data_IF_732258378450
#
_entry.id   IF_732258378450
#
_cell.length_a   1.000
_cell.length_b   1.000
_cell.length_c   1.000
_cell.angle_alpha   90.00
_cell.angle_beta   90.00
_cell.angle_gamma   90.00
#
_symmetry.space_group_name_H-M   'P 1'
#
loop_
_entity.id
_entity.type
_entity.pdbx_description
1 polymer ?
#
# COMPACT_ATOMS: atom_id res chain seq x y z
N UNK A 1 7.31 7.44 -25.73
CA UNK A 1 6.01 7.04 -26.18
C UNK A 1 5.65 6.36 -24.48
N UNK A 2 4.55 6.75 -23.43
CA UNK A 2 4.43 6.15 -22.28
C UNK A 2 3.46 5.10 -23.00
N UNK A 3 3.80 3.87 -22.25
CA UNK A 3 3.16 2.52 -22.71
C UNK A 3 2.19 2.46 -21.71
N UNK A 4 0.83 1.91 -21.98
CA UNK A 4 -0.48 1.45 -21.01
C UNK A 4 -0.23 1.21 -19.84
N UNK A 5 0.76 0.64 -19.79
CA UNK A 5 1.43 -0.20 -18.68
C UNK A 5 2.28 0.82 -17.61
N UNK A 6 2.88 2.02 -18.28
CA UNK A 6 3.50 3.21 -17.62
C UNK A 6 2.61 3.73 -16.87
N UNK A 7 1.64 3.97 -17.10
CA UNK A 7 0.44 4.82 -16.77
C UNK A 7 -0.41 4.09 -15.65
N UNK A 8 -0.34 2.87 -15.96
CA UNK A 8 -1.72 1.68 -15.01
C UNK A 8 -0.26 2.40 -13.77
N UNK A 9 0.98 1.36 -13.62
CA UNK A 9 1.84 1.70 -12.64
C UNK A 9 1.76 2.75 -12.32
N UNK A 10 1.83 4.17 -12.91
CA UNK A 10 2.03 5.20 -12.13
C UNK A 10 0.56 5.41 -11.55
N UNK A 11 -0.94 4.96 -12.22
CA UNK A 11 -1.71 5.15 -11.21
C UNK A 11 -2.05 4.43 -9.98
N UNK A 12 -1.13 3.01 -10.29
CA UNK A 12 -1.36 2.36 -9.41
C UNK A 12 -0.62 3.10 -7.67
N UNK A 13 0.28 3.35 -7.96
CA UNK A 13 1.41 3.69 -7.09
C UNK A 13 0.55 5.07 -6.57
N UNK A 14 0.17 6.07 -7.40
CA UNK A 14 -0.73 7.24 -7.00
C UNK A 14 -1.87 6.87 -5.96
N UNK A 15 -2.49 5.87 -6.64
CA UNK A 15 -3.82 5.30 -5.85
C UNK A 15 -3.57 4.37 -4.48
N UNK A 16 -2.59 4.31 -4.19
CA UNK A 16 -1.83 3.42 -2.90
C UNK A 16 -1.01 4.21 -1.93
N UNK A 17 -0.11 5.63 -2.41
CA UNK A 17 -0.16 6.71 -1.92
C UNK A 17 -1.24 7.61 -0.97
N UNK A 18 -2.06 7.62 -2.04
CA UNK A 18 -3.10 8.31 -1.70
C UNK A 18 -4.56 7.48 -0.38
N UNK A 19 -4.11 6.28 -0.64
CA UNK A 19 -4.96 5.13 0.56
C UNK A 19 -3.88 5.52 1.50
N UNK A 20 -2.68 5.77 1.93
CA UNK A 20 -1.78 5.63 2.91
C UNK A 20 -2.24 7.01 3.63
N UNK A 21 -2.41 8.06 3.18
CA UNK A 21 -2.86 9.13 3.47
C UNK A 21 -4.04 9.33 4.36
N UNK A 22 -5.15 8.54 4.06
CA UNK A 22 -6.17 8.38 4.38
C UNK A 22 -7.03 7.82 5.74
N UNK A 23 -6.80 8.03 6.81
CA UNK A 23 -7.62 7.04 7.59
C UNK A 23 -8.30 5.77 7.66
N UNK A 24 -7.65 4.44 8.68
CA UNK A 24 -7.96 3.33 7.52
C UNK A 24 -9.39 3.43 8.00
N UNK A 25 -10.50 4.01 8.73
CA UNK A 25 -12.05 4.30 8.72
C UNK A 25 -12.22 4.83 7.82
N UNK A 26 -11.65 5.63 6.73
CA UNK A 26 -12.66 5.88 5.46
C UNK A 26 -11.94 5.19 4.15
N UNK A 27 -10.54 4.68 4.68
CA UNK A 27 -10.38 4.17 3.43
C UNK A 27 -10.55 2.60 3.11
N UNK A 28 -11.43 2.81 1.65
CA UNK A 28 -12.21 1.89 1.35
C UNK A 28 -11.76 0.38 0.70
N UNK A 29 -10.13 0.25 0.64
CA UNK A 29 -9.38 -0.67 0.32
C UNK A 29 -8.32 -0.64 1.26
N UNK A 30 -8.48 -2.30 2.20
CA UNK A 30 -7.17 -1.73 2.82
C UNK A 30 -6.06 -2.64 2.53
N UNK A 31 -5.14 -2.11 3.03
CA UNK A 31 -3.82 -2.27 2.89
C UNK A 31 -3.11 -3.66 2.19
N UNK A 32 -3.73 -4.35 3.01
CA UNK A 32 -3.61 -6.35 2.25
C UNK A 32 -3.93 -5.87 0.63
N UNK A 33 -4.96 -5.52 0.59
CA UNK A 33 -5.10 -5.83 -1.16
C UNK A 33 -4.24 -5.15 -2.19
N UNK A 34 -4.00 -3.92 -1.86
CA UNK A 34 -2.71 -3.13 -2.24
C UNK A 34 -1.66 -3.85 -2.14
N UNK A 35 -1.60 -4.45 -1.56
CA UNK A 35 0.31 -5.26 -1.44
C UNK A 35 -0.43 -6.80 -2.53
N UNK A 36 -1.51 -7.38 -2.37
CA UNK A 36 -1.99 -8.44 -3.51
C UNK A 36 -1.62 -7.99 -4.48
N UNK A 37 -2.01 -6.53 -5.29
CA UNK A 37 -2.09 -5.77 -6.27
C UNK A 37 -0.34 -5.86 -6.68
N UNK A 38 0.10 -4.82 -6.02
CA UNK A 38 1.29 -4.53 -6.37
C UNK A 38 1.83 -6.20 -6.48
N UNK A 39 2.11 -7.11 -5.92
CA UNK A 39 2.63 -8.58 -6.18
C UNK A 39 2.12 -8.91 -7.47
N UNK A 40 0.81 -8.71 -7.93
CA UNK A 40 0.72 -8.85 -9.56
C UNK A 40 1.35 -8.02 -10.67
N UNK A 41 1.63 -7.08 -10.02
CA UNK A 41 1.94 -6.06 -10.89
C UNK A 41 3.79 -6.23 -11.24
N UNK A 42 4.04 -6.61 -9.72
CA UNK A 42 5.96 -7.19 -9.82
C UNK A 42 5.90 -8.32 -10.73
N UNK A 43 5.22 -9.34 -11.07
CA UNK A 43 4.56 -10.65 -11.80
C UNK A 43 4.64 -9.96 -13.22
N UNK A 44 4.44 -9.00 -13.18
CA UNK A 44 4.70 -8.93 -15.57
C UNK A 44 5.94 -8.18 -15.28
N UNK A 45 6.54 -8.73 -16.71
CA UNK A 45 7.27 -8.94 -17.16
C UNK A 45 7.96 -7.57 -17.87
N UNK A 46 7.47 -6.81 -17.77
CA UNK A 46 7.97 -5.00 -18.34
C UNK A 46 8.43 -4.04 -17.57
N UNK A 47 8.25 -4.13 -15.94
CA UNK A 47 8.98 -3.40 -14.95
C UNK A 47 10.41 -3.25 -14.83
N UNK A 48 10.65 -1.72 -15.42
CA UNK A 48 11.66 -0.95 -15.28
C UNK A 48 12.44 -1.48 -14.13
N UNK A 49 14.05 -1.04 -13.73
CA UNK A 49 14.63 -1.17 -12.42
C UNK A 49 13.75 0.07 -11.35
N UNK A 50 13.29 1.18 -12.06
CA UNK A 50 12.92 2.06 -11.48
C UNK A 50 11.62 1.86 -10.85
N UNK A 51 10.68 1.39 -12.17
CA UNK A 51 9.57 1.01 -11.40
C UNK A 51 9.47 -0.18 -10.00
N UNK A 52 10.45 -1.28 -10.25
CA UNK A 52 10.77 -2.20 -9.24
C UNK A 52 11.15 -1.21 -7.66
N UNK A 53 11.60 -0.35 -7.55
CA UNK A 53 12.76 0.40 -6.72
C UNK A 53 11.60 1.24 -6.08
N UNK A 54 10.08 1.85 -7.14
CA UNK A 54 9.43 2.68 -6.32
C UNK A 54 8.49 1.44 -5.79
N UNK A 55 8.30 0.26 -6.45
CA UNK A 55 7.24 -0.46 -6.06
C UNK A 55 7.48 -1.03 -4.23
N UNK A 56 8.78 -1.47 -4.64
CA UNK A 56 9.48 -2.15 -3.19
C UNK A 56 9.26 -1.18 -2.25
N UNK A 57 9.51 0.28 -2.45
CA UNK A 57 9.76 0.67 -1.10
C UNK A 57 8.11 1.26 -0.78
N UNK A 58 7.37 1.19 -1.95
CA UNK A 58 5.88 1.15 -1.42
C UNK A 58 5.48 0.39 -0.64
N UNK A 59 5.87 -0.83 -0.73
CA UNK A 59 5.30 -2.03 0.00
C UNK A 59 5.77 -2.15 1.70
N UNK A 60 7.29 -1.42 1.27
CA UNK A 60 7.83 -1.46 2.76
C UNK A 60 6.85 -0.16 3.40
N UNK A 61 6.66 1.32 2.71
CA UNK A 61 5.85 2.01 3.46
C UNK A 61 4.30 0.93 4.08
N UNK A 62 4.23 0.48 2.85
CA UNK A 62 2.55 0.01 3.06
C UNK A 62 2.36 -1.24 4.56
N UNK A 63 3.79 -1.82 4.45
CA UNK A 63 3.87 -2.46 5.91
C UNK A 63 3.85 -2.02 7.28
N UNK A 64 4.69 -0.80 6.94
CA UNK A 64 5.38 -0.12 8.58
C UNK A 64 3.47 0.38 8.73
N UNK A 65 2.81 0.84 7.67
CA UNK A 65 1.77 1.60 8.10
C UNK A 65 0.55 0.91 8.55
N UNK A 66 0.50 -0.58 8.02
CA UNK A 66 -0.09 -1.44 8.96
C UNK A 66 0.16 -1.62 10.11
N UNK A 67 1.26 -1.96 10.50
CA UNK A 67 1.83 -2.52 12.45
C UNK A 67 1.61 -0.98 12.69
N UNK A 68 1.89 0.48 12.26
CA UNK A 68 1.41 1.24 12.88
C UNK A 68 -0.09 1.45 13.40
N UNK A 69 -0.89 0.81 12.37
CA UNK A 69 -2.34 1.25 12.48
C UNK A 69 -2.73 -0.28 13.31
N UNK A 70 -2.16 -1.28 13.16
CA UNK A 70 -2.07 -2.40 14.14
C UNK A 70 -2.20 -1.85 15.85
N UNK A 71 -0.93 -0.88 16.06
CA UNK A 71 -0.57 -0.73 17.28
C UNK A 71 -1.28 0.18 17.80
N UNK A 72 -1.66 1.27 16.53
CA UNK A 72 -2.82 2.14 17.49
C UNK A 72 -4.28 1.79 17.86
N UNK A 73 -4.61 0.75 16.91
CA UNK A 73 -5.88 -0.35 17.32
C UNK A 73 -5.54 -0.95 19.06
N UNK A 74 -4.48 -1.58 19.00
CA UNK A 74 -4.31 -2.37 20.44
C UNK A 74 -4.10 -1.55 21.08
N UNK A 75 -3.86 -0.24 21.63
CA UNK A 75 -3.63 0.71 22.27
C UNK A 75 -5.03 1.48 23.10
N UNK A 76 -6.05 1.05 22.43
CA UNK A 76 -7.31 1.29 22.93
C UNK A 76 -7.93 0.32 23.54
N UNK A 77 -7.37 -0.73 24.09
CA UNK A 77 -8.38 -1.90 24.70
C UNK A 77 -8.27 -1.90 26.24
N UNK A 78 -7.32 -1.44 26.81
CA UNK A 78 -7.26 -1.57 28.22
C UNK A 78 -7.78 -0.16 29.46
N UNK A 79 -9.32 -0.44 29.06
CA UNK A 79 -10.51 -0.07 29.45
C UNK A 79 -12.06 -0.75 30.18
N UNK A 80 -11.15 -1.49 31.42
CA UNK A 80 -12.27 -2.51 31.91
C UNK A 80 -11.52 -4.15 31.95
N UNK A 81 -10.80 -4.23 32.98
CA UNK A 81 -11.60 -5.34 33.65
C UNK A 81 -11.01 -5.43 35.41
N UNK A 82 -11.74 -5.10 36.00
CA UNK A 82 -11.50 -5.84 37.83
C UNK A 82 -10.95 -4.54 38.82
#
# INVERSE_FOLDING_TARGET
MMTLLDQEIAHITRAVRFSLCRPADETVLPAAYWRRRLNQLLASQHLTKAQLAAIDSLLSELDSHEVHNAASRRSGGYAGSH
#
